data_IF_714494821194
#
_entry.id   IF_714494821194
#
_cell.length_a   1.000
_cell.length_b   1.000
_cell.length_c   1.000
_cell.angle_alpha   90.00
_cell.angle_beta   90.00
_cell.angle_gamma   90.00
#
_symmetry.space_group_name_H-M   'P 1'
#
loop_
_entity.id
_entity.type
_entity.pdbx_description
1 polymer ?
#
# COMPACT_ATOMS: atom_id res chain seq x y z
N UNK A 1 -1.07 31.22 18.32
CA UNK A 1 -2.07 30.22 19.03
C UNK A 1 -2.44 29.01 18.28
N UNK A 2 -1.39 27.93 18.92
CA UNK A 2 -1.95 26.32 18.27
C UNK A 2 -3.13 26.31 18.43
N UNK A 3 -3.68 26.02 17.57
CA UNK A 3 -5.26 25.49 17.44
C UNK A 3 -5.40 24.00 18.10
N UNK A 4 -6.84 23.82 18.24
CA UNK A 4 -6.82 22.39 18.50
C UNK A 4 -6.54 21.03 17.36
N UNK A 5 -6.80 21.80 16.37
CA UNK A 5 -6.51 21.64 14.69
C UNK A 5 -5.31 21.32 14.74
N UNK A 6 -4.42 22.17 14.91
CA UNK A 6 -2.88 21.96 14.51
C UNK A 6 -2.45 20.61 15.74
N UNK A 7 -2.61 21.17 16.88
CA UNK A 7 -2.72 19.58 17.50
C UNK A 7 -3.32 18.14 17.22
N UNK A 8 -4.01 17.90 16.38
CA UNK A 8 -5.06 17.10 16.10
C UNK A 8 -4.51 16.21 14.56
N UNK A 9 -4.36 17.12 13.88
CA UNK A 9 -3.36 16.61 13.14
C UNK A 9 -1.94 16.56 12.96
N UNK A 10 -1.00 17.26 13.82
CA UNK A 10 0.27 16.80 14.25
C UNK A 10 0.06 15.26 14.79
N UNK A 11 -0.75 15.20 15.54
CA UNK A 11 -0.96 13.81 16.44
C UNK A 11 -0.92 12.57 14.95
N UNK A 12 -2.19 12.74 14.65
CA UNK A 12 -2.59 11.86 12.86
C UNK A 12 -1.18 11.61 12.08
N UNK A 13 -0.67 12.69 11.95
CA UNK A 13 0.48 12.84 11.15
C UNK A 13 1.68 11.79 11.66
N UNK A 14 2.12 12.25 12.80
CA UNK A 14 2.75 11.34 13.49
C UNK A 14 2.29 9.68 13.84
N UNK A 15 1.03 9.95 13.90
CA UNK A 15 0.56 8.17 14.01
C UNK A 15 0.55 7.88 12.91
N UNK A 16 0.55 8.20 11.36
CA UNK A 16 0.36 7.71 10.04
C UNK A 16 1.80 6.96 10.06
N UNK A 17 3.00 7.75 9.99
CA UNK A 17 4.57 7.53 9.84
C UNK A 17 4.50 6.05 11.20
N UNK A 18 3.98 6.46 12.16
CA UNK A 18 4.35 4.93 13.37
C UNK A 18 3.80 3.54 12.66
N UNK A 19 2.82 3.59 11.97
CA UNK A 19 1.96 2.66 11.52
C UNK A 19 2.12 2.31 10.37
N UNK A 20 2.69 3.09 9.55
CA UNK A 20 3.06 2.57 8.01
C UNK A 20 4.76 1.92 8.11
N UNK A 21 5.58 2.56 9.14
CA UNK A 21 6.71 1.59 9.85
C UNK A 21 6.26 -0.06 10.13
N UNK A 22 5.49 0.12 10.96
CA UNK A 22 5.09 -0.96 11.28
C UNK A 22 4.30 -1.93 10.60
N UNK A 23 3.92 -1.53 9.51
CA UNK A 23 3.28 -2.18 8.14
C UNK A 23 4.21 -2.97 7.41
N UNK A 24 4.88 -1.83 6.87
CA UNK A 24 5.96 -2.29 6.26
C UNK A 24 6.88 -3.71 6.95
N UNK A 25 7.21 -3.49 8.01
CA UNK A 25 7.67 -4.53 9.29
C UNK A 25 7.44 -5.84 8.71
N UNK A 26 6.02 -5.60 8.83
CA UNK A 26 5.35 -6.66 9.12
C UNK A 26 5.28 -7.71 7.47
N UNK A 27 4.55 -6.49 6.51
CA UNK A 27 5.37 -7.29 5.41
C UNK A 27 6.27 -7.98 4.76
N UNK A 28 7.59 -7.19 5.41
CA UNK A 28 8.78 -7.80 5.23
C UNK A 28 9.08 -9.44 5.90
N UNK A 29 8.17 -9.71 7.23
CA UNK A 29 8.33 -10.58 7.76
C UNK A 29 7.52 -11.84 7.14
N UNK A 30 6.33 -11.56 6.14
CA UNK A 30 5.21 -12.38 5.90
C UNK A 30 6.30 -12.52 4.20
N UNK A 31 6.95 -11.77 3.81
CA UNK A 31 7.48 -12.35 2.92
C UNK A 31 8.95 -13.47 3.11
N UNK A 32 9.52 -13.32 4.06
CA UNK A 32 10.60 -14.27 4.33
C UNK A 32 9.94 -15.45 5.21
N UNK A 33 8.59 -15.52 5.15
CA UNK A 33 7.66 -17.04 5.72
C UNK A 33 7.23 -17.07 4.29
N UNK A 34 6.57 -16.53 3.10
CA UNK A 34 6.14 -16.62 2.49
C UNK A 34 7.06 -17.08 0.97
N UNK A 35 8.33 -17.39 1.45
CA UNK A 35 9.90 -17.67 0.33
C UNK A 35 9.67 -19.23 0.02
N UNK A 36 8.89 -19.84 0.96
CA UNK A 36 8.37 -21.03 0.56
C UNK A 36 7.89 -21.19 -0.70
N UNK A 37 8.79 -20.87 -1.60
CA UNK A 37 8.65 -21.91 -3.10
C UNK A 37 7.44 -21.95 -4.26
N UNK A 38 6.31 -21.61 -3.47
CA UNK A 38 5.18 -21.62 -4.59
C UNK A 38 3.83 -20.91 -4.40
N UNK A 39 3.79 -20.10 -2.99
CA UNK A 39 3.19 -19.18 -2.73
C UNK A 39 3.81 -17.77 -2.84
N UNK A 40 4.71 -17.59 -3.86
CA UNK A 40 5.14 -16.33 -4.21
C UNK A 40 4.78 -15.93 -5.51
N UNK A 41 4.03 -16.18 -6.46
CA UNK A 41 3.35 -15.93 -7.28
C UNK A 41 2.37 -14.94 -7.19
N UNK A 42 1.59 -15.20 -5.75
CA UNK A 42 0.72 -14.01 -5.18
C UNK A 42 1.37 -13.11 -4.82
N UNK A 43 2.87 -13.01 -4.21
CA UNK A 43 3.20 -11.69 -4.10
C UNK A 43 3.46 -11.00 -4.85
N UNK A 44 4.32 -11.42 -6.17
CA UNK A 44 4.44 -10.45 -7.27
C UNK A 44 3.29 -9.24 -7.47
N UNK A 45 2.12 -9.41 -7.71
CA UNK A 45 1.20 -8.63 -7.96
C UNK A 45 0.86 -7.59 -7.05
N UNK A 46 1.24 -8.29 -5.75
CA UNK A 46 0.94 -7.56 -4.04
C UNK A 46 1.94 -6.25 -4.13
N UNK A 47 3.23 -6.97 -4.40
CA UNK A 47 4.58 -5.52 -4.36
C UNK A 47 4.60 -4.69 -5.69
N UNK A 48 3.84 -4.85 -6.56
CA UNK A 48 3.91 -4.18 -8.01
C UNK A 48 2.20 -2.82 -6.37
N UNK A 49 1.77 -3.94 -6.56
CA UNK A 49 0.79 -2.64 -5.67
C UNK A 49 0.88 -2.14 -4.81
N UNK A 50 1.75 -2.51 -3.73
CA UNK A 50 2.71 -1.38 -2.52
C UNK A 50 3.13 -0.77 -3.54
N UNK A 51 4.06 -0.71 -4.34
CA UNK A 51 4.93 0.25 -4.94
C UNK A 51 4.35 1.53 -5.62
N UNK A 52 2.83 1.09 -6.13
CA UNK A 52 2.06 1.85 -6.78
C UNK A 52 1.51 2.64 -5.66
N UNK A 53 1.10 1.92 -4.45
CA UNK A 53 0.09 3.06 -3.20
C UNK A 53 1.36 3.68 -3.05
N UNK A 54 2.64 3.51 -2.20
CA UNK A 54 3.46 3.96 -2.10
C UNK A 54 3.66 5.41 -2.57
N UNK A 55 3.88 4.95 -4.42
CA UNK A 55 4.00 6.90 -5.08
C UNK A 55 2.98 7.35 -5.01
N UNK A 56 1.33 6.79 -4.59
CA UNK A 56 0.33 7.81 -4.70
C UNK A 56 0.52 7.97 -3.75
N UNK A 57 0.80 7.57 -2.30
CA UNK A 57 1.26 8.70 -1.16
C UNK A 57 1.59 9.73 -1.01
N UNK A 58 3.13 9.65 -1.74
CA UNK A 58 3.88 10.54 -2.49
C UNK A 58 3.44 11.65 -2.88
N UNK A 59 2.56 11.77 -3.99
CA UNK A 59 1.82 12.19 -4.96
C UNK A 59 0.98 13.11 -3.83
N UNK A 60 0.34 12.13 -3.05
CA UNK A 60 -0.68 13.18 -2.02
C UNK A 60 -0.01 13.59 -1.27
N UNK A 61 1.12 13.88 -0.50
CA UNK A 61 1.50 14.33 0.39
C UNK A 61 2.02 15.84 -0.77
N UNK A 62 2.94 15.72 -1.79
CA UNK A 62 3.41 16.78 -2.83
C UNK A 62 2.05 17.78 -2.35
N UNK A 63 0.58 16.86 -3.16
CA UNK A 63 -0.58 17.96 -3.12
C UNK A 63 -0.89 18.22 -2.06
N UNK A 64 -0.32 18.24 -1.08
CA UNK A 64 -1.09 18.94 0.56
C UNK A 64 -0.05 19.82 0.46
N UNK A 65 1.22 19.71 -0.01
CA UNK A 65 2.26 21.22 -0.06
C UNK A 65 1.74 21.79 -1.00
N UNK A 66 1.15 21.79 -2.20
CA UNK A 66 0.64 22.72 -3.23
C UNK A 66 1.57 22.81 -3.98
N UNK A 67 2.61 21.23 -4.71
CA UNK A 67 3.66 21.06 -5.21
C UNK A 67 2.61 20.73 -6.35
N UNK A 68 2.10 20.17 -6.53
CA UNK A 68 1.05 19.63 -7.62
C UNK A 68 -0.85 19.01 -7.32
N UNK A 69 -1.37 19.28 -8.08
CA UNK A 69 -2.89 19.77 -8.10
C UNK A 69 -3.66 18.99 -8.88
N UNK A 70 -3.38 17.85 -9.95
CA UNK A 70 -4.39 17.44 -10.33
C UNK A 70 -4.94 16.06 -10.07
N UNK A 71 -5.77 16.07 -9.49
CA UNK A 71 -6.92 15.17 -8.71
C UNK A 71 -7.05 13.91 -9.54
N UNK A 72 -6.60 13.98 -11.33
CA UNK A 72 -7.23 12.99 -11.77
C UNK A 72 -5.86 11.62 -11.83
N UNK A 73 -4.68 11.93 -11.61
CA UNK A 73 -3.47 11.46 -11.37
C UNK A 73 -3.69 10.39 -10.55
N UNK A 74 -4.31 10.62 -8.85
CA UNK A 74 -4.20 10.21 -7.65
C UNK A 74 -5.67 9.02 -8.38
N UNK A 75 -6.92 9.23 -8.89
CA UNK A 75 -7.98 8.18 -8.71
C UNK A 75 -7.24 7.39 -9.62
N UNK A 76 -7.04 7.60 -10.80
CA UNK A 76 -6.05 6.83 -11.76
C UNK A 76 -5.28 5.88 -11.15
N UNK A 77 -3.94 6.17 -10.22
CA UNK A 77 -3.25 5.54 -9.96
C UNK A 77 -4.22 4.44 -8.93
N UNK A 78 -4.81 4.79 -8.05
CA UNK A 78 -5.87 3.88 -6.99
C UNK A 78 -6.46 2.86 -7.84
N UNK A 79 -6.95 2.90 -8.78
CA UNK A 79 -8.21 2.47 -9.59
C UNK A 79 -6.94 0.92 -9.93
N UNK A 80 -5.72 1.53 -10.34
CA UNK A 80 -4.57 0.15 -10.59
C UNK A 80 -3.96 -0.32 -9.36
N UNK A 81 -3.83 0.32 -8.37
CA UNK A 81 -3.68 -0.45 -7.05
C UNK A 81 -4.85 -1.54 -7.09
N UNK A 82 -5.58 -1.01 -6.93
CA UNK A 82 -7.44 -2.39 -6.58
C UNK A 82 -7.01 -3.19 -7.71
N UNK A 83 -6.73 -3.05 -8.81
CA UNK A 83 -6.67 -4.28 -9.95
C UNK A 83 -5.63 -5.07 -9.68
N UNK A 84 -4.22 -4.75 -9.24
CA UNK A 84 -3.49 -5.40 -8.68
C UNK A 84 -3.28 -6.48 -7.32
N UNK A 85 -4.63 -5.56 -6.21
CA UNK A 85 -4.61 -6.55 -5.37
C UNK A 85 -5.58 -7.39 -5.49
N UNK A 86 -6.77 -7.15 -6.03
CA UNK A 86 -7.79 -8.20 -7.10
C UNK A 86 -7.03 -9.23 -7.85
N UNK A 87 -6.07 -9.06 -8.40
CA UNK A 87 -5.47 -9.95 -8.77
C UNK A 87 -4.57 -11.15 -8.05
N UNK A 88 -3.69 -10.51 -6.96
CA UNK A 88 -2.87 -10.40 -5.57
C UNK A 88 -4.08 -11.79 -4.85
N UNK A 89 -5.33 -11.29 -4.65
CA UNK A 89 -5.86 -12.31 -4.11
C UNK A 89 -6.46 -13.46 -4.32
N UNK A 90 -6.79 -13.02 -6.41
CA UNK A 90 -7.26 -14.66 -7.17
C UNK A 90 -6.12 -15.43 -6.87
N UNK A 91 -4.86 -14.88 -6.85
CA UNK A 91 -3.89 -15.82 -7.42
C UNK A 91 -3.43 -16.73 -5.67
N UNK A 92 -3.93 -16.05 -4.84
CA UNK A 92 -3.74 -16.59 -3.29
C UNK A 92 -4.50 -17.60 -3.48
N UNK A 93 -5.81 -17.68 -3.49
CA UNK A 93 -6.83 -18.44 -3.40
C UNK A 93 -6.65 -19.65 -4.23
N UNK A 94 -6.46 -19.16 -5.23
CA UNK A 94 -6.06 -20.79 -6.52
C UNK A 94 -4.82 -21.35 -5.85
N UNK A 95 -3.81 -21.04 -4.95
CA UNK A 95 -2.70 -21.45 -4.92
C UNK A 95 -3.19 -21.82 -3.29
N UNK A 96 -3.77 -21.33 -2.65
CA UNK A 96 -4.67 -22.37 -1.21
C UNK A 96 -5.58 -23.00 -1.68
N UNK A 97 -6.19 -23.43 -2.83
CA UNK A 97 -7.18 -24.17 -3.00
C UNK A 97 -6.69 -25.43 -3.88
N UNK A 98 -5.11 -25.37 -4.16
CA UNK A 98 -4.76 -26.29 -4.65
C UNK A 98 -4.75 -26.84 -6.25
N UNK A 99 -5.50 -25.80 -6.91
CA UNK A 99 -6.24 -25.92 -8.35
C UNK A 99 -4.97 -25.61 -9.57
N UNK A 100 -4.18 -25.45 -8.63
CA UNK A 100 -3.07 -25.78 -9.85
C UNK A 100 -2.00 -27.11 -9.45
N UNK A 101 -2.24 -27.87 -10.29
CA UNK A 101 -1.39 -29.24 -10.71
C UNK A 101 -1.10 -28.56 -12.34
#
# INVERSE_FOLDING_TARGET
MLTIYDWVYGITTFSVVFLSIIAGLIALSMFTAASQRKYLAAWKPLLIALLLFAAEEIIGALKIFGVYSNPWITHVLVSFVLVFFIAALIRQIDITRGCHE
#
